data_IF_792140412267
#
_entry.id   IF_792140412267
#
_cell.length_a   1.000
_cell.length_b   1.000
_cell.length_c   1.000
_cell.angle_alpha   90.00
_cell.angle_beta   90.00
_cell.angle_gamma   90.00
#
_symmetry.space_group_name_H-M   'P 1'
#
loop_
_entity.id
_entity.type
_entity.pdbx_description
1 polymer ?
#
# COMPACT_ATOMS: atom_id res chain seq x y z
N UNK A 1 -7.50 -13.28 -0.45
CA UNK A 1 -6.31 -13.33 -1.86
C UNK A 1 -5.20 -12.92 -0.46
N UNK A 2 -4.18 -13.74 -0.62
CA UNK A 2 -3.26 -13.89 0.60
C UNK A 2 -1.67 -12.88 -0.61
N UNK A 3 -1.45 -12.00 0.57
CA UNK A 3 -0.11 -10.75 0.16
C UNK A 3 0.89 -11.58 0.57
N UNK A 4 2.38 -11.90 -0.41
CA UNK A 4 3.53 -12.38 -0.21
C UNK A 4 4.33 -11.97 -0.66
N UNK A 5 5.62 -11.13 -0.16
CA UNK A 5 6.85 -10.75 -0.41
C UNK A 5 8.02 -10.70 0.20
N UNK A 6 8.85 -10.51 -0.62
CA UNK A 6 9.91 -10.90 0.01
C UNK A 6 11.10 -10.35 -0.82
N UNK A 7 11.83 -8.94 -0.55
CA UNK A 7 12.80 -8.10 -1.30
C UNK A 7 14.31 -7.87 -0.31
N UNK A 8 15.29 -7.82 -0.39
CA UNK A 8 16.69 -8.16 -0.37
C UNK A 8 16.94 -6.51 -0.44
N UNK A 9 16.99 -5.92 0.24
CA UNK A 9 17.68 -4.51 0.46
C UNK A 9 19.02 -4.66 1.13
N UNK A 10 20.12 -3.68 0.09
CA UNK A 10 21.67 -3.74 0.32
C UNK A 10 21.66 -2.16 1.50
N UNK A 11 21.31 -2.55 2.51
CA UNK A 11 21.41 -1.39 3.43
C UNK A 11 21.13 -2.19 5.18
N UNK A 12 21.44 -1.47 5.57
CA UNK A 12 21.31 -2.12 7.25
C UNK A 12 19.87 -1.48 7.64
N UNK A 13 19.27 -2.54 8.74
CA UNK A 13 17.91 -2.51 8.87
C UNK A 13 17.14 -1.10 9.29
N UNK A 14 18.48 -0.42 10.45
CA UNK A 14 17.63 1.10 10.88
C UNK A 14 17.73 1.93 9.77
N UNK A 15 18.18 2.18 8.58
CA UNK A 15 18.40 2.78 7.81
C UNK A 15 17.09 2.53 7.01
N UNK A 16 16.58 1.27 6.37
CA UNK A 16 15.52 0.51 5.67
C UNK A 16 14.21 1.20 6.28
N UNK A 17 14.66 0.76 7.65
CA UNK A 17 13.04 0.83 8.51
C UNK A 17 12.75 2.49 8.50
N UNK A 18 13.88 3.35 9.07
CA UNK A 18 13.81 4.26 9.02
C UNK A 18 13.22 5.47 7.82
N UNK A 19 14.11 4.94 6.32
CA UNK A 19 13.61 5.65 5.53
C UNK A 19 12.08 5.73 5.00
N UNK A 20 11.83 3.93 5.19
CA UNK A 20 10.48 3.59 4.45
C UNK A 20 9.36 4.58 6.01
N UNK A 21 9.23 4.75 6.97
CA UNK A 21 8.71 5.16 7.72
C UNK A 21 8.58 6.90 7.76
N UNK A 22 9.89 7.32 7.50
CA UNK A 22 10.13 9.08 7.34
C UNK A 22 9.89 9.81 6.65
N UNK A 23 10.11 9.28 5.24
CA UNK A 23 11.07 9.23 3.75
C UNK A 23 9.91 9.06 2.78
N UNK A 24 8.53 8.24 3.46
CA UNK A 24 7.15 8.11 2.63
C UNK A 24 6.76 8.89 1.11
N UNK A 25 6.80 10.23 1.64
CA UNK A 25 6.59 11.29 0.93
C UNK A 25 7.84 11.22 -0.40
N UNK A 26 8.59 11.06 -0.05
CA UNK A 26 10.12 11.44 -0.91
C UNK A 26 10.19 10.08 -1.72
N UNK A 27 9.60 9.10 -1.78
CA UNK A 27 9.27 8.14 -2.08
C UNK A 27 8.71 8.09 -3.63
N UNK A 28 7.74 9.00 -3.79
CA UNK A 28 6.99 9.16 -4.62
C UNK A 28 7.37 9.22 -6.03
N UNK A 29 8.53 9.61 -6.63
CA UNK A 29 9.50 9.82 -7.86
C UNK A 29 9.54 8.30 -7.94
N UNK A 30 10.07 7.91 -7.26
CA UNK A 30 10.27 6.55 -7.35
C UNK A 30 9.38 5.03 -7.77
N UNK A 31 8.18 5.59 -7.16
CA UNK A 31 6.44 5.03 -7.02
C UNK A 31 5.91 4.92 -8.79
N UNK A 32 5.76 4.08 -9.88
CA UNK A 32 5.50 4.38 -11.28
C UNK A 32 4.02 4.77 -11.05
N UNK A 33 3.43 3.97 -9.89
CA UNK A 33 2.11 3.99 -9.95
C UNK A 33 1.45 4.79 -9.14
N UNK A 34 2.15 5.43 -8.06
CA UNK A 34 1.70 6.88 -7.17
C UNK A 34 1.95 8.45 -8.05
N UNK A 35 0.59 8.72 -8.02
CA UNK A 35 1.10 10.31 -8.09
C UNK A 35 1.16 11.39 -6.70
N UNK A 36 1.02 10.75 -6.03
CA UNK A 36 1.02 11.37 -4.14
C UNK A 36 0.60 10.50 -3.42
N UNK A 37 1.71 11.47 -1.92
CA UNK A 37 1.25 10.35 -1.00
C UNK A 37 1.18 11.85 0.01
N UNK A 38 0.23 11.58 0.65
CA UNK A 38 -0.05 12.73 1.97
C UNK A 38 0.07 11.81 3.75
N UNK A 39 0.85 12.91 4.28
CA UNK A 39 0.93 12.24 5.72
C UNK A 39 -0.12 13.19 6.63
N UNK A 40 -1.76 12.54 6.83
CA UNK A 40 -2.31 13.47 7.38
C UNK A 40 -2.04 13.36 8.83
N UNK A 41 -1.84 12.37 8.92
CA UNK A 41 -1.36 12.54 10.91
C UNK A 41 -0.41 11.30 10.76
N UNK A 42 0.26 11.94 12.08
CA UNK A 42 1.29 11.00 12.85
C UNK A 42 1.18 11.25 14.37
N UNK A 43 1.42 10.34 15.21
CA UNK A 43 1.86 10.40 16.05
C UNK A 43 2.92 9.41 16.93
N UNK A 44 4.17 10.13 17.47
CA UNK A 44 5.74 9.38 17.83
C UNK A 44 4.98 9.01 19.71
N UNK A 45 4.94 7.81 20.08
CA UNK A 45 5.20 7.42 21.56
C UNK A 45 5.83 6.20 21.64
N UNK A 46 7.18 6.14 22.53
CA UNK A 46 7.90 5.40 22.91
C UNK A 46 8.07 3.94 22.06
N UNK A 47 8.65 4.15 20.99
CA UNK A 47 9.23 3.32 19.60
C UNK A 47 8.22 3.20 18.86
N UNK A 48 7.09 3.64 19.25
CA UNK A 48 5.41 2.96 18.11
C UNK A 48 5.67 4.71 17.99
N UNK A 49 5.31 3.80 16.19
CA UNK A 49 4.69 5.55 15.16
C UNK A 49 3.17 4.99 14.85
N UNK A 50 2.41 5.99 15.02
CA UNK A 50 1.12 5.91 14.02
C UNK A 50 0.89 6.92 13.04
N UNK A 51 0.86 6.19 11.74
CA UNK A 51 0.56 7.54 10.34
C UNK A 51 -0.44 7.24 9.58
N UNK A 52 -1.48 8.06 9.58
CA UNK A 52 -2.86 8.03 8.51
C UNK A 52 -2.33 8.74 7.73
N UNK A 53 -1.47 7.94 6.13
CA UNK A 53 -1.45 8.11 4.93
C UNK A 53 -2.60 8.03 4.08
N UNK A 54 -2.80 9.07 3.10
CA UNK A 54 -3.88 9.09 1.84
C UNK A 54 -2.86 9.25 0.59
N UNK A 55 -3.19 7.74 -0.13
CA UNK A 55 -2.00 7.29 -1.44
C UNK A 55 -3.03 7.47 -2.31
N UNK A 56 -2.10 8.66 -3.40
CA UNK A 56 -3.15 8.68 -4.74
C UNK A 56 -2.39 7.91 -5.52
N UNK A 57 -3.05 6.92 -6.10
CA UNK A 57 -2.13 6.19 -7.35
C UNK A 57 -3.11 7.45 -8.55
N UNK A 58 -1.92 6.09 -9.54
CA UNK A 58 -2.61 6.62 -11.23
C UNK A 58 -3.29 4.99 -11.18
N UNK A 59 -4.20 5.17 -12.26
CA UNK A 59 -4.70 3.77 -12.42
C UNK A 59 -5.83 4.16 -13.39
N UNK A 60 -5.69 3.73 -14.82
CA UNK A 60 -7.23 3.46 -15.46
C UNK A 60 -8.33 3.02 -15.07
N UNK A 61 -9.32 3.86 -15.05
CA UNK A 61 -11.01 3.28 -14.27
C UNK A 61 -11.43 2.26 -15.72
N UNK A 62 -11.47 1.20 -15.63
CA UNK A 62 -12.06 0.71 -16.46
C UNK A 62 -13.66 0.42 -16.61
N UNK A 63 -13.51 0.77 -18.49
CA UNK A 63 -15.33 1.41 -18.77
C UNK A 63 -16.80 1.42 -17.96
N UNK A 64 -16.71 -0.06 -17.72
CA UNK A 64 -17.62 -0.81 -17.24
C UNK A 64 -17.65 -0.18 -15.64
N UNK A 65 -16.68 0.19 -14.75
CA UNK A 65 -16.83 0.98 -13.39
C UNK A 65 -16.62 2.81 -13.54
N UNK A 66 -16.41 3.07 -14.85
CA UNK A 66 -16.47 5.14 -14.84
C UNK A 66 -17.85 5.25 -14.25
N UNK A 67 -18.83 4.53 -14.26
CA UNK A 67 -20.30 5.48 -13.63
C UNK A 67 -20.26 5.14 -11.91
N UNK A 68 -19.85 4.52 -11.70
CA UNK A 68 -19.70 3.92 -9.97
C UNK A 68 -17.99 4.55 -9.67
N UNK A 69 -16.99 4.93 -10.25
CA UNK A 69 -15.50 4.87 -9.98
C UNK A 69 -14.76 6.11 -10.20
N UNK A 70 -14.84 7.79 -9.71
CA UNK A 70 -14.45 8.30 -10.56
C UNK A 70 -12.92 8.97 -10.49
N UNK A 71 -12.24 9.74 -10.67
CA UNK A 71 -10.64 9.22 -11.12
C UNK A 71 -10.36 9.96 -9.36
N UNK A 72 -10.91 10.87 -9.08
CA UNK A 72 -10.66 11.41 -7.68
C UNK A 72 -10.41 10.29 -6.61
N UNK A 73 -11.60 9.13 -6.92
CA UNK A 73 -11.73 8.28 -5.93
C UNK A 73 -10.55 7.21 -5.84
N UNK A 74 -9.58 7.28 -6.71
CA UNK A 74 -8.28 6.30 -7.08
C UNK A 74 -7.05 6.56 -6.07
N UNK A 75 -7.53 6.57 -4.39
CA UNK A 75 -6.95 6.71 -3.65
C UNK A 75 -7.15 5.99 -2.22
N UNK A 76 -6.73 6.14 -1.59
CA UNK A 76 -6.96 4.90 0.26
C UNK A 76 -5.92 5.55 1.37
N UNK A 77 -6.78 5.39 2.20
CA UNK A 77 -6.37 5.78 3.52
C UNK A 77 -4.73 4.17 3.95
N UNK A 78 -4.12 4.90 4.21
CA UNK A 78 -2.95 3.56 4.79
C UNK A 78 -2.73 3.99 6.26
N UNK A 79 -3.18 3.40 7.63
CA UNK A 79 -3.31 2.93 8.61
C UNK A 79 -2.14 2.59 8.72
N UNK A 80 -0.86 2.69 9.14
CA UNK A 80 0.01 2.18 8.97
C UNK A 80 0.91 2.64 11.10
N UNK A 81 1.44 1.44 11.45
CA UNK A 81 1.48 1.23 12.83
C UNK A 81 2.83 0.52 12.74
N UNK A 82 4.12 1.74 12.99
CA UNK A 82 5.66 1.27 13.16
C UNK A 82 5.90 1.25 14.37
N UNK A 83 6.55 0.08 15.00
CA UNK A 83 6.68 -0.69 16.20
C UNK A 83 8.24 -0.80 15.70
N UNK A 84 9.17 -0.08 16.28
CA UNK A 84 10.72 0.09 16.24
C UNK A 84 11.42 -1.40 17.11
N UNK A 85 11.00 -1.72 18.44
CA UNK A 85 11.36 -2.95 18.77
C UNK A 85 11.53 -4.15 18.25
N UNK A 86 10.11 -3.84 17.61
CA UNK A 86 10.00 -5.61 16.23
C UNK A 86 10.58 -5.54 15.72
N UNK A 87 10.94 -4.31 14.63
CA UNK A 87 11.13 -3.68 13.30
C UNK A 87 9.80 -4.01 12.68
N UNK A 88 8.78 -3.70 13.15
CA UNK A 88 8.01 -4.24 12.15
C UNK A 88 6.70 -2.69 12.25
N UNK A 89 6.01 -3.24 10.88
CA UNK A 89 4.98 -2.29 10.21
C UNK A 89 4.02 -3.01 10.46
N UNK A 90 2.73 -2.82 10.95
CA UNK A 90 1.08 -3.47 10.78
C UNK A 90 0.59 -2.28 9.86
N UNK A 91 -0.35 -2.46 9.33
CA UNK A 91 -1.29 -1.68 7.91
C UNK A 91 -1.93 -2.19 7.55
N UNK A 92 -3.34 -1.27 7.25
CA UNK A 92 -4.27 -1.70 6.84
C UNK A 92 -4.49 -0.52 6.41
N UNK A 93 -5.19 -1.12 4.65
CA UNK A 93 -5.64 0.01 3.36
C UNK A 93 -7.15 0.07 3.07
N UNK A 94 -7.10 1.51 3.53
CA UNK A 94 -9.00 1.15 3.46
C UNK A 94 -9.25 2.48 2.19
N UNK A 95 -9.33 1.95 0.41
CA UNK A 95 -9.96 2.25 -0.77
C UNK A 95 -10.89 3.07 -0.18
N UNK A 96 -10.88 4.69 -1.08
CA UNK A 96 -11.94 5.71 -0.62
C UNK A 96 -13.17 5.19 -1.73
N UNK A 97 -13.18 3.90 -2.45
CA UNK A 97 -14.03 3.35 -2.86
C UNK A 97 -14.64 1.83 -2.43
N UNK A 98 -15.83 1.58 -2.44
CA UNK A 98 -16.47 0.63 -2.03
C UNK A 98 -15.72 -0.37 -0.30
N UNK A 99 -15.29 0.87 0.19
CA UNK A 99 -14.51 0.88 1.67
C UNK A 99 -15.41 -0.58 2.44
N UNK A 100 -16.64 -0.58 2.36
CA UNK A 100 -17.02 -2.06 3.12
C UNK A 100 -16.87 -3.22 2.44
N UNK A 101 -16.48 -3.30 1.09
CA UNK A 101 -16.40 -4.43 0.38
C UNK A 101 -14.84 -4.66 0.32
N UNK A 102 -13.99 -3.97 0.99
CA UNK A 102 -12.61 -4.25 0.60
C UNK A 102 -12.11 -3.84 1.53
N UNK A 103 -11.36 -5.34 2.00
CA UNK A 103 -10.19 -5.65 3.49
C UNK A 103 -9.33 -5.72 3.11
N UNK A 104 -8.41 -4.77 2.94
CA UNK A 104 -6.68 -5.14 3.06
C UNK A 104 -5.90 -4.85 4.21
N UNK A 105 -4.83 -5.88 4.60
CA UNK A 105 -4.30 -5.44 6.04
C UNK A 105 -3.31 -6.47 5.75
N UNK A 106 -2.25 -6.62 6.84
CA UNK A 106 -0.92 -7.06 7.03
C UNK A 106 0.09 -6.15 7.68
N UNK A 107 1.24 -7.32 7.57
CA UNK A 107 2.19 -7.00 8.31
C UNK A 107 3.85 -7.02 7.73
N UNK A 108 4.09 -5.96 7.87
CA UNK A 108 5.86 -6.32 7.54
C UNK A 108 6.81 -6.33 8.47
N UNK A 109 7.92 -7.24 8.09
CA UNK A 109 8.97 -7.63 9.01
C UNK A 109 10.32 -6.92 8.47
N UNK A 110 11.26 -5.97 9.00
CA UNK A 110 12.38 -6.02 8.20
C UNK A 110 13.69 -7.15 9.57
N UNK A 111 14.11 -7.98 8.20
CA UNK A 111 14.89 -8.58 8.79
C UNK A 111 16.42 -8.08 8.78
N UNK A 112 17.18 -8.38 10.08
CA UNK A 112 18.56 -7.80 9.26
C UNK A 112 19.17 -9.40 8.83
N UNK A 113 19.86 -9.04 8.12
CA UNK A 113 20.99 -10.19 7.51
C UNK A 113 22.66 -9.42 7.21
N UNK A 114 23.40 -9.29 8.64
CA UNK A 114 24.25 -8.26 7.93
C UNK A 114 24.34 -7.21 8.20
N UNK A 115 24.86 -6.65 6.64
CA UNK A 115 24.20 -5.09 6.45
C UNK A 115 23.44 -5.20 5.17
N UNK A 116 22.79 -6.35 5.41
CA UNK A 116 21.43 -5.87 4.37
C UNK A 116 20.27 -6.08 5.26
N UNK A 117 19.20 -5.89 4.37
CA UNK A 117 17.78 -6.28 4.86
C UNK A 117 16.94 -6.93 4.65
N UNK A 118 16.50 -7.92 4.44
CA UNK A 118 14.81 -8.54 4.13
C UNK A 118 13.90 -8.08 4.59
N UNK A 119 12.95 -7.33 3.34
CA UNK A 119 12.05 -6.86 4.42
C UNK A 119 10.68 -8.00 3.35
N UNK A 120 10.17 -8.04 4.73
CA UNK A 120 9.29 -9.78 4.54
C UNK A 120 7.50 -8.69 4.69
N UNK A 121 6.94 -9.05 3.11
CA UNK A 121 5.28 -8.22 3.14
C UNK A 121 4.51 -9.41 3.07
N UNK A 122 3.48 -9.38 4.19
CA UNK A 122 2.37 -10.17 4.49
C UNK A 122 1.40 -10.22 4.52
N UNK A 123 0.69 -10.49 3.85
CA UNK A 123 -1.18 -9.74 4.23
C UNK A 123 -2.05 -10.35 3.44
N UNK A 124 -3.22 -9.41 3.66
CA UNK A 124 -4.44 -11.05 2.63
C UNK A 124 -5.48 -8.98 2.13
N UNK A 125 -6.14 -9.39 1.07
CA UNK A 125 -6.87 -8.62 0.63
C UNK A 125 -8.27 -9.93 0.46
N UNK A 126 -9.36 -8.92 1.08
CA UNK A 126 -10.88 -9.63 0.79
C UNK A 126 -11.57 -8.73 -0.17
N UNK A 127 -12.35 -9.23 -1.07
CA UNK A 127 -13.23 -8.26 -1.76
C UNK A 127 -14.58 -8.81 -2.29
N UNK A 128 -15.74 -8.21 -1.22
CA UNK A 128 -16.92 -8.81 -1.53
C UNK A 128 -17.58 -7.85 -2.87
N UNK A 129 -16.86 -8.41 -4.11
CA UNK A 129 -17.22 -7.73 -5.69
C UNK A 129 -19.13 -7.80 -5.85
N UNK A 130 -19.53 -8.64 -5.01
CA UNK A 130 -21.79 -8.72 -5.38
C UNK A 130 -21.65 -7.57 -4.61
N UNK A 131 -21.16 -7.42 -3.75
CA UNK A 131 -22.42 -6.40 -2.36
C UNK A 131 -21.56 -5.07 -2.78
N UNK A 132 -21.51 -5.08 -4.37
CA UNK A 132 -21.28 -3.58 -4.58
C UNK A 132 -21.88 -2.51 -4.74
N UNK A 133 -22.55 -1.15 -4.13
CA UNK A 133 -23.24 -0.35 -4.44
C UNK A 133 -23.12 0.28 -5.55
N UNK A 134 -24.36 0.47 -6.67
CA UNK A 134 -24.60 0.94 -8.09
C UNK A 134 -24.34 -0.25 -9.08
N UNK A 135 -24.07 -0.97 -8.84
CA UNK A 135 -24.19 -2.62 -9.47
C UNK A 135 -25.54 -3.09 -9.57
N UNK A 136 -25.97 -3.03 -10.52
CA UNK A 136 -27.31 -3.86 -11.00
C UNK A 136 -27.00 -5.27 -10.83
N UNK A 137 -27.80 -6.20 -9.71
CA UNK A 137 -27.89 -7.65 -9.49
C UNK A 137 -28.19 -8.28 -10.78
N UNK A 138 -28.60 -8.00 -11.73
CA UNK A 138 -28.81 -8.36 -12.89
C UNK A 138 -27.31 -8.74 -14.00
N UNK A 139 -26.21 -7.48 -13.58
CA UNK A 139 -24.91 -7.55 -13.91
C UNK A 139 -24.10 -7.65 -13.06
N UNK A 140 -24.20 -7.93 -11.94
CA UNK A 140 -23.15 -8.38 -11.00
C UNK A 140 -22.21 -9.52 -11.27
N UNK A 141 -22.92 -10.29 -11.84
CA UNK A 141 -21.57 -11.54 -12.38
C UNK A 141 -20.57 -11.36 -13.39
N UNK A 142 -20.85 -9.55 -14.43
CA UNK A 142 -19.71 -9.78 -15.52
C UNK A 142 -19.38 -8.34 -14.52
N UNK A 143 -19.60 -7.85 -13.68
CA UNK A 143 -19.60 -6.46 -13.71
C UNK A 143 -18.26 -6.79 -12.43
N UNK A 144 -18.56 -7.24 -11.34
CA UNK A 144 -17.87 -7.82 -10.67
C UNK A 144 -16.30 -8.40 -10.25
N UNK A 145 -16.28 -9.00 -11.48
CA UNK A 145 -14.86 -9.99 -11.66
C UNK A 145 -14.04 -8.58 -12.15
N UNK A 146 -14.27 -7.78 -13.06
CA UNK A 146 -13.74 -6.69 -13.86
C UNK A 146 -13.16 -5.61 -12.19
N UNK A 147 -14.58 -5.30 -12.05
CA UNK A 147 -14.22 -4.48 -10.48
C UNK A 147 -13.01 -4.77 -9.27
N UNK A 148 -13.26 -6.57 -9.56
CA UNK A 148 -11.70 -7.01 -8.55
C UNK A 148 -10.98 -7.09 -8.82
N UNK A 149 -10.61 -7.27 -10.57
CA UNK A 149 -9.13 -7.55 -11.19
C UNK A 149 -8.50 -5.77 -10.92
N UNK A 150 -9.96 -4.53 -11.02
CA UNK A 150 -9.25 -3.78 -11.15
C UNK A 150 -8.36 -3.24 -9.42
N UNK A 151 -9.42 -3.27 -8.41
CA UNK A 151 -9.24 -3.49 -7.08
C UNK A 151 -7.74 -4.44 -6.77
N UNK A 152 -7.37 -5.49 -7.13
CA UNK A 152 -6.56 -6.13 -7.12
C UNK A 152 -5.23 -5.34 -7.51
N UNK A 153 -5.04 -5.49 -9.10
CA UNK A 153 -4.19 -4.51 -9.98
C UNK A 153 -3.91 -3.01 -9.44
N UNK A 154 -4.70 -2.37 -8.20
CA UNK A 154 -4.49 -1.31 -7.98
C UNK A 154 -3.71 -1.13 -6.73
N UNK A 155 -3.99 -2.24 -6.04
CA UNK A 155 -3.21 -2.27 -4.44
C UNK A 155 -2.41 -2.95 -4.25
N UNK A 156 -2.11 -4.50 -4.79
CA UNK A 156 -1.25 -5.35 -4.86
C UNK A 156 -0.17 -4.87 -5.25
N UNK A 157 0.11 -4.42 -6.57
CA UNK A 157 1.28 -3.80 -7.16
C UNK A 157 2.19 -2.89 -6.24
N UNK A 158 1.21 -1.87 -5.72
CA UNK A 158 1.89 -0.57 -4.99
C UNK A 158 2.32 -1.29 -3.59
N UNK A 159 1.74 -2.20 -2.99
CA UNK A 159 2.53 -2.61 -1.60
C UNK A 159 3.36 -3.55 -2.04
N UNK A 160 3.81 -4.30 -3.53
CA UNK A 160 4.97 -5.31 -3.66
C UNK A 160 6.37 -4.04 -3.80
N UNK A 161 5.91 -2.78 -4.94
CA UNK A 161 6.89 -2.27 -5.39
C UNK A 161 7.17 -1.13 -4.58
N UNK A 162 7.11 -0.71 -3.88
CA UNK A 162 7.71 -0.10 -2.29
C UNK A 162 8.78 0.15 -2.07
N UNK A 163 9.49 -1.65 -1.88
CA UNK A 163 10.74 -1.95 -1.65
C UNK A 163 11.58 -1.25 -2.54
N UNK A 164 11.55 -1.72 -4.38
CA UNK A 164 12.20 -0.94 -5.37
C UNK A 164 12.44 0.49 -5.38
N UNK A 165 11.11 1.57 -5.09
CA UNK A 165 11.26 2.40 -4.85
C UNK A 165 12.22 3.18 -3.92
N UNK A 166 11.92 1.78 -2.71
CA UNK A 166 13.20 2.32 -1.40
C UNK A 166 14.40 2.37 -1.81
N UNK A 167 15.02 1.59 -2.29
CA UNK A 167 16.18 1.24 -2.82
C UNK A 167 16.53 2.34 -3.74
N UNK A 168 15.76 2.97 -4.87
CA UNK A 168 16.16 3.38 -6.01
C UNK A 168 16.48 4.98 -5.14
N UNK A 169 15.78 5.59 -4.09
CA UNK A 169 15.75 6.57 -2.85
C UNK A 169 17.32 6.39 -2.11
N UNK A 170 17.06 5.22 -1.18
CA UNK A 170 18.20 5.01 -1.10
C UNK A 170 19.56 5.39 -1.55
N UNK A 171 19.45 5.13 -3.12
CA UNK A 171 20.97 5.22 -3.94
C UNK A 171 20.78 6.38 -4.64
N UNK A 172 19.78 6.91 -4.78
CA UNK A 172 19.86 8.53 -5.18
C UNK A 172 20.34 8.90 -3.99
N UNK A 173 20.39 9.05 -2.84
CA UNK A 173 20.71 9.82 -1.69
C UNK A 173 22.05 9.12 -1.07
N UNK A 174 22.62 8.45 -1.48
CA UNK A 174 24.31 8.40 -1.45
C UNK A 174 25.22 9.37 -2.03
N UNK A 175 25.36 10.10 -0.68
CA UNK A 175 26.38 11.59 -0.83
C UNK A 175 27.27 10.74 0.09
#
# INVERSE_FOLDING_TARGET
>A
MKIKADAKLSYPRDVVFASYRDKLVELVPHLPNIKAIEVKNREDNEGVTRMLNIWHAKGDIPKVAQSIIKPEMVCWEDHAKWNQDDWTCEWKVVPKFFTKNVTCSGKNHFVEQGDETVLQIRGELEIDAKGIPGVPRLLAGRIAPVIEKFIVGLLTPNLLTVSDGLVKYLDSNKG
#
